data_IF_657163520770
#
_entry.id   IF_657163520770
#
_cell.length_a   1.000
_cell.length_b   1.000
_cell.length_c   1.000
_cell.angle_alpha   90.00
_cell.angle_beta   90.00
_cell.angle_gamma   90.00
#
_symmetry.space_group_name_H-M   'P 1'
#
loop_
_entity.id
_entity.type
_entity.pdbx_description
1 polymer ?
#
# COMPACT_ATOMS: atom_id res chain seq x y z
N UNK A 1 14.49 20.86 -39.80
CA UNK A 1 15.42 21.25 -39.42
C UNK A 1 15.01 20.91 -37.57
N UNK A 2 15.83 20.51 -36.77
CA UNK A 2 15.97 20.38 -35.30
C UNK A 2 15.00 19.15 -34.44
N UNK A 3 15.33 18.32 -34.75
CA UNK A 3 14.75 17.67 -33.22
C UNK A 3 15.02 18.09 -32.29
N UNK A 4 14.56 17.97 -31.28
CA UNK A 4 14.76 18.36 -30.13
C UNK A 4 12.91 17.70 -29.05
N UNK A 5 13.14 16.37 -29.19
CA UNK A 5 12.53 15.75 -27.56
C UNK A 5 13.25 14.46 -27.88
N UNK A 6 14.39 14.33 -27.78
CA UNK A 6 14.93 13.57 -26.79
C UNK A 6 15.75 14.07 -25.66
N UNK A 7 15.29 12.98 -24.58
CA UNK A 7 15.95 13.53 -22.85
C UNK A 7 14.98 14.26 -22.05
N UNK A 8 13.88 14.27 -21.84
CA UNK A 8 13.90 14.76 -20.33
C UNK A 8 13.55 13.34 -19.60
N UNK A 9 14.70 12.39 -19.23
CA UNK A 9 15.10 11.17 -18.34
C UNK A 9 16.38 11.76 -17.85
N UNK A 10 16.04 12.01 -16.84
CA UNK A 10 16.91 12.54 -15.05
C UNK A 10 17.03 13.95 -14.80
N UNK A 11 16.31 14.62 -13.42
CA UNK A 11 16.40 13.72 -12.58
C UNK A 11 15.49 14.72 -11.54
N UNK A 12 14.56 14.17 -10.77
CA UNK A 12 14.46 14.21 -9.51
C UNK A 12 13.76 13.49 -8.70
N UNK A 13 14.81 12.87 -7.89
CA UNK A 13 14.33 11.69 -6.87
C UNK A 13 13.19 11.93 -5.91
N UNK A 14 12.07 12.13 -5.76
CA UNK A 14 10.74 12.45 -4.89
C UNK A 14 9.26 12.61 -5.73
N UNK A 15 8.99 12.61 -6.83
CA UNK A 15 7.67 13.20 -7.37
C UNK A 15 7.92 11.99 -8.65
N UNK A 16 7.98 10.75 -8.31
CA UNK A 16 7.52 9.86 -9.37
C UNK A 16 5.97 10.22 -9.13
N UNK A 17 5.57 10.76 -10.69
CA UNK A 17 4.23 10.26 -10.98
C UNK A 17 3.72 9.35 -11.42
N UNK A 18 3.11 8.96 -9.56
CA UNK A 18 2.64 7.82 -9.49
C UNK A 18 2.15 7.41 -11.20
N UNK A 19 2.77 6.59 -11.69
CA UNK A 19 2.20 5.96 -13.17
C UNK A 19 0.40 5.30 -12.99
N UNK A 20 -0.55 5.07 -13.51
CA UNK A 20 -1.56 4.51 -13.57
C UNK A 20 -1.42 2.58 -13.54
N UNK A 21 -0.44 2.59 -12.46
CA UNK A 21 0.51 1.32 -12.54
C UNK A 21 -0.37 0.96 -11.27
N UNK A 22 -0.70 -0.72 -11.05
CA UNK A 22 -1.19 -1.16 -9.98
C UNK A 22 -0.98 -1.15 -8.37
N UNK A 23 -1.38 -0.95 -7.40
CA UNK A 23 -1.26 -0.01 -6.37
C UNK A 23 -0.13 -1.14 -5.78
N UNK A 24 -0.44 -2.35 -5.72
CA UNK A 24 0.73 -3.48 -5.64
C UNK A 24 1.97 -3.38 -6.19
N UNK A 25 2.83 -2.74 -7.32
CA UNK A 25 3.83 -2.64 -7.56
C UNK A 25 4.99 -2.21 -6.33
N UNK A 26 4.47 -1.33 -5.44
CA UNK A 26 5.17 -0.65 -4.52
C UNK A 26 6.04 -1.75 -3.49
N UNK A 27 4.95 -2.87 -3.53
CA UNK A 27 5.14 -4.20 -2.71
C UNK A 27 6.20 -5.33 -3.44
N UNK A 28 6.10 -5.50 -4.61
CA UNK A 28 7.36 -6.64 -5.38
C UNK A 28 8.54 -6.32 -4.67
N UNK A 29 9.62 -5.77 -4.49
CA UNK A 29 10.46 -6.06 -3.69
C UNK A 29 10.57 -6.98 -2.19
N UNK A 30 8.96 -7.09 -1.71
CA UNK A 30 9.15 -8.04 -0.62
C UNK A 30 9.22 -9.53 -1.15
N UNK A 31 8.75 -9.52 -2.26
CA UNK A 31 8.86 -11.42 -3.20
C UNK A 31 10.20 -11.34 -2.51
N UNK A 32 10.26 -12.72 -1.83
CA UNK A 32 11.11 -14.05 -1.78
C UNK A 32 11.81 -14.68 -3.07
N UNK A 33 11.13 -14.66 -3.86
CA UNK A 33 11.43 -15.71 -5.37
C UNK A 33 11.42 -14.60 -6.18
N UNK A 34 12.47 -14.92 -7.02
CA UNK A 34 13.19 -13.37 -7.96
C UNK A 34 12.27 -14.09 -9.03
N UNK A 35 11.68 -15.27 -9.53
CA UNK A 35 10.76 -14.93 -10.51
C UNK A 35 9.41 -14.43 -10.14
N UNK A 36 9.07 -15.15 -8.96
CA UNK A 36 7.92 -14.09 -8.31
C UNK A 36 8.07 -12.42 -8.02
N UNK A 37 9.28 -11.87 -7.95
CA UNK A 37 9.51 -10.59 -7.85
C UNK A 37 9.51 -9.71 -9.64
N UNK A 38 10.25 -10.23 -10.46
CA UNK A 38 10.22 -9.97 -11.94
C UNK A 38 8.66 -10.40 -12.46
N UNK A 39 7.95 -11.42 -11.89
CA UNK A 39 6.20 -11.11 -12.44
C UNK A 39 5.44 -10.00 -11.95
N UNK A 40 6.03 -9.58 -10.35
CA UNK A 40 5.08 -8.51 -9.75
C UNK A 40 5.47 -7.36 -10.43
N UNK A 41 6.36 -6.88 -11.14
CA UNK A 41 6.98 -5.85 -11.13
C UNK A 41 6.47 -5.11 -12.54
N UNK A 42 5.76 -6.68 -13.60
CA UNK A 42 4.92 -6.38 -15.02
C UNK A 42 3.21 -6.51 -14.35
N UNK A 43 2.87 -6.88 -13.73
CA UNK A 43 1.83 -6.89 -13.41
C UNK A 43 1.42 -5.98 -13.07
N UNK A 44 0.08 -6.17 -13.75
CA UNK A 44 -1.26 -5.08 -13.98
C UNK A 44 -2.62 -5.09 -12.75
N UNK A 45 -2.52 -6.32 -12.16
CA UNK A 45 -3.01 -6.40 -11.00
C UNK A 45 -2.93 -7.58 -9.91
N UNK A 46 -2.95 -8.30 -8.85
CA UNK A 46 -2.69 -9.35 -8.38
C UNK A 46 -2.91 -10.85 -8.89
N UNK A 47 -3.85 -10.90 -9.51
CA UNK A 47 -4.52 -12.24 -10.98
C UNK A 47 -2.94 -12.44 -11.13
N UNK A 48 -2.73 -11.14 -11.90
CA UNK A 48 -1.46 -11.87 -12.31
C UNK A 48 -0.37 -12.90 -11.95
N UNK A 49 -0.05 -11.88 -10.79
CA UNK A 49 1.22 -12.79 -9.96
C UNK A 49 0.44 -13.63 -9.51
N UNK A 50 -0.79 -14.32 -8.74
CA UNK A 50 -0.77 -15.47 -8.50
C UNK A 50 -0.65 -16.93 -9.30
N UNK A 51 -0.32 -16.77 -10.47
CA UNK A 51 -0.23 -18.12 -11.64
C UNK A 51 1.27 -18.27 -11.26
N UNK A 52 2.16 -17.62 -10.86
CA UNK A 52 3.94 -17.29 -10.41
C UNK A 52 4.33 -17.33 -9.47
N UNK A 53 3.17 -16.44 -8.55
CA UNK A 53 3.59 -16.09 -7.01
C UNK A 53 2.61 -17.02 -5.78
N UNK A 54 3.49 -18.02 -5.39
CA UNK A 54 2.37 -18.57 -4.07
C UNK A 54 2.47 -18.18 -3.31
N UNK A 55 0.80 -17.71 -2.32
CA UNK A 55 0.85 -16.85 -1.28
C UNK A 55 1.41 -17.41 -0.21
N UNK A 56 1.15 -19.00 -0.03
CA UNK A 56 1.83 -19.68 0.94
C UNK A 56 3.54 -19.15 1.49
N UNK A 57 4.54 -19.11 0.17
CA UNK A 57 5.64 -18.70 0.49
C UNK A 57 5.83 -17.15 0.07
N UNK A 58 4.51 -16.45 -0.17
CA UNK A 58 5.15 -14.95 -0.56
C UNK A 58 4.25 -14.55 0.33
N UNK A 59 4.36 -14.37 1.93
CA UNK A 59 3.30 -13.75 2.98
C UNK A 59 3.37 -12.48 2.96
N UNK A 60 4.96 -11.94 3.05
CA UNK A 60 4.79 -10.75 3.26
C UNK A 60 5.12 -9.76 1.71
N UNK A 61 4.93 -10.15 0.60
CA UNK A 61 4.21 -9.62 -0.29
C UNK A 61 2.96 -9.38 -0.25
N UNK A 62 2.33 -10.62 -0.20
CA UNK A 62 0.78 -10.77 -0.36
C UNK A 62 0.10 -10.12 0.93
N UNK A 63 0.63 -9.91 1.79
CA UNK A 63 -0.14 -9.12 2.88
C UNK A 63 0.29 -7.77 2.58
N UNK A 64 1.44 -7.00 2.29
CA UNK A 64 1.43 -5.56 1.28
C UNK A 64 0.97 -5.36 -0.02
N UNK A 65 0.95 -6.19 -0.58
CA UNK A 65 -0.43 -6.31 -2.05
C UNK A 65 -1.93 -5.98 -1.37
N UNK A 66 -2.51 -6.41 -0.12
CA UNK A 66 -3.73 -6.43 0.41
C UNK A 66 -3.67 -5.30 1.13
N UNK A 67 -2.67 -4.90 1.67
CA UNK A 67 -2.98 -3.83 2.51
C UNK A 67 -2.94 -2.40 1.54
N UNK A 68 -2.34 -2.20 0.39
CA UNK A 68 -2.40 -1.39 -0.62
C UNK A 68 -3.24 -1.33 -1.81
N UNK A 69 -4.19 -2.16 -1.85
CA UNK A 69 -5.62 -2.57 -2.68
C UNK A 69 -6.51 -2.19 -1.79
N UNK A 70 -6.70 -2.33 -0.59
CA UNK A 70 -7.67 -2.47 0.34
C UNK A 70 -7.36 -0.61 1.16
N UNK A 71 -6.77 0.13 0.87
CA UNK A 71 -5.80 1.23 1.00
C UNK A 71 -6.33 1.77 -0.14
N UNK A 72 -6.44 1.85 -1.58
CA UNK A 72 -6.79 2.53 -2.40
C UNK A 72 -8.18 2.74 -2.66
N UNK A 73 -9.07 0.88 -2.24
CA UNK A 73 -10.25 1.52 -2.07
C UNK A 73 -10.95 2.29 -1.02
N UNK A 74 -10.46 2.26 0.03
CA UNK A 74 -10.77 2.82 1.17
C UNK A 74 -10.18 4.62 1.03
N UNK A 75 -9.74 5.01 0.52
CA UNK A 75 -8.44 6.66 0.18
C UNK A 75 -9.41 7.07 -0.76
N UNK A 76 -10.43 5.96 -1.70
CA UNK A 76 -11.02 6.29 -3.12
C UNK A 76 -12.53 7.62 -2.32
N UNK A 77 -13.07 6.75 -1.14
CA UNK A 77 -14.19 7.62 -0.76
C UNK A 77 -13.75 8.93 -0.20
N UNK A 78 -12.83 9.59 -0.14
CA UNK A 78 -12.41 10.76 -0.14
C UNK A 78 -12.90 11.85 -1.28
N UNK A 79 -12.48 11.26 -2.38
CA UNK A 79 -12.45 12.10 -3.26
C UNK A 79 -10.69 12.30 -3.54
N UNK A 80 -10.26 12.03 -4.82
CA UNK A 80 -8.80 12.44 -5.11
C UNK A 80 -7.81 13.63 -5.02
N UNK A 81 -8.71 14.79 -4.54
CA UNK A 81 -8.69 15.97 -4.50
C UNK A 81 -8.46 16.11 -3.09
N UNK A 82 -8.69 15.71 -2.70
CA UNK A 82 -8.83 16.25 -0.74
C UNK A 82 -7.39 15.68 -0.42
N UNK A 83 -6.82 16.84 0.97
CA UNK A 83 -6.08 16.53 1.68
C UNK A 83 -6.40 14.89 1.80
N UNK A 84 -7.34 14.61 2.52
CA UNK A 84 -7.78 13.44 3.37
C UNK A 84 -7.50 12.64 2.62
N UNK A 85 -7.52 12.26 1.07
CA UNK A 85 -7.12 10.68 0.46
C UNK A 85 -5.48 10.77 0.57
N UNK A 86 -5.30 12.36 0.93
CA UNK A 86 -3.42 11.80 0.62
C UNK A 86 -2.64 11.34 1.66
N UNK A 87 -3.51 11.92 2.92
CA UNK A 87 -3.15 11.28 4.27
C UNK A 87 -3.79 10.19 4.42
N UNK A 88 -4.71 9.61 4.15
CA UNK A 88 -5.26 8.38 4.13
C UNK A 88 -4.54 7.13 3.26
N UNK A 89 -3.88 7.57 1.90
CA UNK A 89 -2.69 6.68 1.09
C UNK A 89 -1.51 7.19 1.96
N UNK A 90 -1.18 7.90 2.99
CA UNK A 90 0.48 8.00 4.00
C UNK A 90 0.42 6.60 4.52
N UNK A 91 -0.72 6.81 5.30
CA UNK A 91 -1.31 5.67 6.58
C UNK A 91 -1.09 3.99 5.98
N UNK A 92 -1.69 4.32 4.34
CA UNK A 92 -1.56 2.77 3.80
C UNK A 92 -0.28 2.47 3.37
N UNK A 93 0.54 3.02 3.05
CA UNK A 93 1.88 3.15 2.21
C UNK A 93 3.04 2.57 3.34
N UNK A 94 2.77 2.83 4.93
CA UNK A 94 3.60 2.62 5.37
C UNK A 94 3.77 0.71 5.91
N UNK A 95 4.91 0.64 6.11
CA UNK A 95 5.24 -0.90 5.83
C UNK A 95 4.54 -1.70 7.38
N UNK A 96 4.19 -0.69 8.21
CA UNK A 96 3.50 -1.24 9.48
C UNK A 96 1.93 -0.94 9.26
N UNK A 97 1.14 -1.73 10.20
CA UNK A 97 -0.16 -1.03 10.44
C UNK A 97 -0.09 0.06 11.40
N UNK A 98 -1.22 0.62 10.68
CA UNK A 98 -1.03 1.82 11.23
C UNK A 98 -1.30 2.08 12.96
N UNK A 99 -0.73 3.32 13.58
CA UNK A 99 -0.66 3.20 14.91
C UNK A 99 -2.12 4.15 15.47
N UNK A 100 -2.39 4.09 16.64
CA UNK A 100 -3.85 4.48 17.34
C UNK A 100 -3.82 6.07 16.78
N UNK A 101 -3.03 6.43 16.99
CA UNK A 101 -1.97 8.21 17.10
C UNK A 101 -2.14 8.68 15.49
N UNK A 102 -2.23 7.78 14.37
CA UNK A 102 -2.25 8.00 13.29
C UNK A 102 -3.28 7.92 13.17
N UNK A 103 -4.47 7.19 13.15
CA UNK A 103 -5.58 6.71 12.77
C UNK A 103 -7.10 7.92 13.53
N UNK A 104 -6.75 8.00 14.49
CA UNK A 104 -7.08 9.90 15.53
C UNK A 104 -7.01 10.95 14.76
N UNK A 105 -5.94 10.94 14.20
CA UNK A 105 -5.48 12.19 13.75
C UNK A 105 -6.26 11.80 11.92
N UNK A 106 -6.50 10.94 11.14
CA UNK A 106 -6.98 10.87 10.22
C UNK A 106 -9.02 10.94 10.92
N UNK A 107 -9.04 10.57 11.45
CA UNK A 107 -10.56 10.49 12.12
C UNK A 107 -10.92 12.07 12.40
N UNK A 108 -9.64 13.12 13.21
CA UNK A 108 -10.30 13.99 13.38
C UNK A 108 -10.14 14.97 12.13
N UNK A 109 -9.63 14.74 11.04
CA UNK A 109 -9.42 15.47 9.86
C UNK A 109 -10.54 15.29 8.69
N UNK A 110 -10.28 13.59 8.67
CA UNK A 110 -11.66 13.22 7.60
C UNK A 110 -13.18 13.36 8.13
N UNK A 111 -13.45 12.77 8.83
CA UNK A 111 -14.67 12.83 9.57
C UNK A 111 -16.05 13.55 9.21
N UNK A 112 -15.52 15.00 8.73
CA UNK A 112 -16.37 16.07 8.06
C UNK A 112 -16.23 16.22 6.45
N UNK A 113 -14.86 14.94 6.12
CA UNK A 113 -15.11 14.89 4.35
C UNK A 113 -15.76 13.53 4.22
N UNK A 114 -15.54 12.42 4.89
CA UNK A 114 -15.98 10.88 4.07
C UNK A 114 -16.35 10.31 5.49
N UNK A 115 -17.04 10.05 5.45
CA UNK A 115 -17.18 9.00 7.04
C UNK A 115 -17.45 7.80 6.32
N UNK A 116 -17.70 7.54 5.50
CA UNK A 116 -16.75 5.88 4.75
C UNK A 116 -15.45 5.65 4.76
N UNK A 117 -14.55 6.73 4.50
CA UNK A 117 -13.57 6.30 4.65
C UNK A 117 -13.23 5.57 6.02
N UNK A 118 -13.49 6.11 6.99
CA UNK A 118 -13.40 6.52 8.20
C UNK A 118 -13.81 5.02 8.90
N UNK A 119 -14.86 4.86 8.26
CA UNK A 119 -15.67 3.14 8.38
C UNK A 119 -14.50 2.30 8.04
N UNK A 120 -14.26 2.08 6.48
CA UNK A 120 -13.33 1.31 6.16
C UNK A 120 -11.98 1.32 6.57
N UNK A 121 -11.08 2.69 7.12
CA UNK A 121 -9.93 2.22 7.65
C UNK A 121 -10.13 1.36 9.21
N UNK A 122 -10.99 1.95 9.82
CA UNK A 122 -11.50 0.74 11.24
C UNK A 122 -11.98 -0.41 11.07
N UNK A 123 -12.48 -0.41 10.19
CA UNK A 123 -12.89 -1.87 10.19
C UNK A 123 -11.49 -2.75 9.45
N UNK A 124 -11.08 -1.87 8.71
CA UNK A 124 -9.33 -3.07 8.50
C UNK A 124 -8.56 -2.60 9.24
N UNK A 125 -8.32 -1.37 10.44
CA UNK A 125 -7.46 -1.80 11.26
C UNK A 125 -8.20 -3.08 12.94
N UNK A 126 -9.63 -2.84 12.55
CA UNK A 126 -9.78 -4.08 13.60
C UNK A 126 -9.62 -5.45 13.36
N UNK A 127 -9.55 -5.60 11.81
CA UNK A 127 -9.43 -7.18 11.04
C UNK A 127 -7.58 -7.52 11.06
N UNK A 128 -7.00 -6.47 11.38
CA UNK A 128 -5.75 -6.40 10.83
C UNK A 128 -4.89 -5.69 11.60
N UNK A 129 -5.11 -5.67 13.55
CA UNK A 129 -4.34 -4.73 14.27
C UNK A 129 -2.94 -4.94 14.23
N UNK A 130 -2.11 -3.44 14.86
CA UNK A 130 -1.15 -3.46 14.68
C UNK A 130 -0.60 -4.84 15.64
N UNK A 131 0.64 -5.23 15.05
CA UNK A 131 0.77 -6.35 15.66
C UNK A 131 2.31 -5.66 16.80
N UNK A 132 2.07 -5.30 17.71
CA UNK A 132 2.08 -5.00 19.01
C UNK A 132 3.70 -5.33 19.07
N UNK A 133 4.88 -5.16 18.98
CA UNK A 133 6.65 -5.60 19.13
C UNK A 133 6.61 -6.18 20.22
N UNK A 134 5.38 -6.32 21.20
CA UNK A 134 5.36 -7.42 22.83
C UNK A 134 5.01 -9.13 22.39
N UNK A 135 4.57 -9.30 21.16
CA UNK A 135 4.21 -10.44 20.95
C UNK A 135 5.42 -11.03 20.25
N UNK A 136 6.61 -11.05 20.12
CA UNK A 136 7.61 -11.79 20.01
C UNK A 136 8.55 -12.47 21.43
N UNK A 137 7.29 -12.60 22.44
CA UNK A 137 7.34 -13.12 23.99
C UNK A 137 6.70 -14.69 23.44
N UNK A 138 6.17 -15.41 22.80
CA UNK A 138 5.56 -16.58 22.43
C UNK A 138 6.20 -17.47 21.33
N UNK A 139 6.89 -17.55 20.54
CA UNK A 139 7.51 -18.43 20.02
C UNK A 139 8.84 -18.56 20.39
N UNK A 140 9.20 -19.13 22.35
CA UNK A 140 9.83 -20.19 22.72
C UNK A 140 9.00 -20.63 24.00
N UNK A 141 8.76 -22.06 23.37
CA UNK A 141 8.62 -22.94 24.37
C UNK A 141 8.13 -24.28 23.65
N UNK A 142 9.11 -25.10 23.38
CA UNK A 142 9.47 -26.40 23.68
C UNK A 142 8.26 -26.90 23.63
#
# INVERSE_FOLDING_TARGET
MREVWGCINSSLPGVLKKSDGWVGLGCCELAIAIECRQACKQASSKNDILKICRKEYENTLFSCINKNEMGSVCCNYAGHQTNCWEYCQAIFRTDTSPGPSQIKTLENYCVSVSPMLLNCVNNYTQSYPMRNSTDSKYMTKK
#
